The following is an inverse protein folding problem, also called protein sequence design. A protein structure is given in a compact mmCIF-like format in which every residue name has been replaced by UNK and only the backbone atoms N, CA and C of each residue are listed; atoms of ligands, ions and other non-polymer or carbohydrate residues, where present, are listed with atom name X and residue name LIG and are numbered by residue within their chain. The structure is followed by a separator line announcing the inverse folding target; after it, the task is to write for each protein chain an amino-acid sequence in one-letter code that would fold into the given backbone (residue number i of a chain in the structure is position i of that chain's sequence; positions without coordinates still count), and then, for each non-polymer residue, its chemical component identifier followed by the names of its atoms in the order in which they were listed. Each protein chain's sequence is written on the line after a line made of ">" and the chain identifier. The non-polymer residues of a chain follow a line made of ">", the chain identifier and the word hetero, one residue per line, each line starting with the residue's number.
data_IF_936263191157
#
_entry.id   IF_936263191157
#
_cell.length_a   1.000
_cell.length_b   1.000
_cell.length_c   1.000
_cell.angle_alpha   90.00
_cell.angle_beta   90.00
_cell.angle_gamma   90.00
#
_symmetry.space_group_name_H-M   'P 1'
#
loop_
_entity.id
_entity.type
_entity.pdbx_description
1 polymer ?
#
# COMPACT_ATOMS: atom_id res chain seq x y z
N UNK A 1 0.93 -10.62 28.15
CA UNK A 1 0.70 -10.33 27.01
C UNK A 1 2.04 -9.75 26.17
N UNK A 2 2.28 -10.29 24.79
CA UNK A 2 4.13 -9.82 24.27
C UNK A 2 4.10 -8.58 24.84
N UNK A 3 4.89 -7.58 24.67
CA UNK A 3 5.26 -6.14 24.55
C UNK A 3 4.82 -6.17 23.06
N UNK A 4 4.33 -4.97 22.30
CA UNK A 4 4.43 -4.11 21.40
C UNK A 4 5.74 -3.67 20.74
N UNK A 5 5.74 -3.90 19.65
CA UNK A 5 6.90 -3.37 18.89
C UNK A 5 7.58 -2.63 17.90
N UNK A 6 6.17 -2.32 17.36
CA UNK A 6 6.17 -0.82 17.17
C UNK A 6 4.57 -0.02 17.16
N UNK A 7 4.82 1.16 16.66
CA UNK A 7 3.87 2.10 16.93
C UNK A 7 3.60 3.09 15.80
N UNK A 8 2.47 3.68 15.42
CA UNK A 8 2.18 4.88 14.23
C UNK A 8 2.49 5.74 15.39
N UNK A 9 2.68 7.05 14.65
CA UNK A 9 3.06 8.55 15.45
C UNK A 9 2.29 9.39 14.53
N UNK A 10 0.92 9.81 14.94
CA UNK A 10 -0.03 11.13 13.63
C UNK A 10 1.02 12.74 13.53
N UNK A 11 0.81 13.13 12.64
CA UNK A 11 1.66 14.63 12.73
C UNK A 11 0.51 15.45 14.00
N UNK A 12 -0.54 14.75 14.57
CA UNK A 12 -1.45 15.77 15.46
C UNK A 12 -0.87 15.32 16.89
N UNK A 13 0.26 14.22 17.22
CA UNK A 13 0.67 13.55 18.57
C UNK A 13 0.21 12.59 18.37
N UNK A 14 -0.90 11.85 18.34
CA UNK A 14 -1.42 11.10 18.41
C UNK A 14 -0.90 9.21 18.17
N UNK A 15 -0.67 8.35 19.42
CA UNK A 15 0.20 7.23 19.06
C UNK A 15 -0.96 6.06 19.04
N UNK A 16 -0.30 4.97 18.59
CA UNK A 16 -1.28 3.75 18.24
C UNK A 16 -0.44 2.49 18.40
N UNK A 17 -0.56 1.67 18.94
CA UNK A 17 0.79 0.54 19.29
C UNK A 17 0.19 -0.41 19.34
N UNK A 18 1.06 -1.13 18.36
CA UNK A 18 1.15 -2.56 17.76
C UNK A 18 2.55 -3.28 17.49
N UNK A 19 1.98 -3.90 15.93
CA UNK A 19 3.29 -5.43 16.20
C UNK A 19 3.58 -5.05 14.64
N UNK A 20 5.07 -5.10 14.64
CA UNK A 20 5.64 -5.12 12.64
C UNK A 20 5.35 -6.77 12.35
N UNK A 21 5.06 -6.07 10.89
CA UNK A 21 5.33 -6.97 10.05
C UNK A 21 5.76 -6.56 9.25
N UNK A 22 6.73 -8.00 8.06
CA UNK A 22 7.27 -7.05 6.70
C UNK A 22 8.21 -5.98 7.07
N UNK A 23 8.66 -5.38 6.57
CA UNK A 23 9.80 -4.60 6.51
C UNK A 23 9.86 -3.90 8.03
N UNK A 24 11.55 -4.39 8.86
CA UNK A 24 11.55 -3.86 9.94
C UNK A 24 12.23 -2.20 9.67
N UNK A 25 11.68 -1.33 9.65
CA UNK A 25 12.37 0.11 9.23
C UNK A 25 11.54 0.77 9.93
N UNK A 26 11.99 2.22 9.88
CA UNK A 26 11.07 3.20 10.20
C UNK A 26 10.36 3.67 8.77
N UNK A 27 9.58 4.10 8.28
CA UNK A 27 8.99 5.16 7.82
C UNK A 27 7.69 6.15 7.76
N UNK A 28 7.84 7.15 6.97
CA UNK A 28 6.92 8.39 6.39
C UNK A 28 6.20 8.12 5.42
N UNK A 29 4.64 8.73 5.57
CA UNK A 29 3.91 8.97 4.32
C UNK A 29 2.69 9.75 5.15
N UNK A 30 2.10 10.11 3.93
CA UNK A 30 0.59 10.46 3.69
C UNK A 30 -0.40 9.22 4.19
N UNK A 31 -1.21 9.30 5.74
CA UNK A 31 -1.70 8.56 6.23
C UNK A 31 -3.40 8.28 5.18
N UNK A 32 -3.94 7.01 4.76
CA UNK A 32 -5.24 6.95 4.32
C UNK A 32 -5.85 5.55 4.58
N UNK A 33 -6.62 5.62 4.29
CA UNK A 33 -7.74 4.25 4.62
C UNK A 33 -8.79 3.89 3.28
N UNK A 34 -8.67 2.29 3.17
CA UNK A 34 -9.33 1.53 2.36
C UNK A 34 -10.48 1.08 2.82
N UNK A 35 -11.40 1.07 2.17
CA UNK A 35 -13.05 -0.05 2.91
C UNK A 35 -13.12 -0.93 2.29
N UNK A 36 -12.27 -1.44 1.38
CA UNK A 36 -12.70 -3.13 0.47
C UNK A 36 -12.58 -3.93 1.70
N UNK A 37 -13.75 -4.96 1.91
CA UNK A 37 -13.27 -6.28 2.53
C UNK A 37 -12.13 -7.34 1.96
N UNK A 38 -11.71 -7.15 0.61
CA UNK A 38 -11.34 -7.77 0.03
C UNK A 38 -10.04 -7.16 -0.92
N UNK A 39 -9.47 -7.33 -1.88
CA UNK A 39 -8.32 -6.90 -2.79
C UNK A 39 -7.11 -6.42 -1.82
N UNK A 40 -6.67 -6.80 -0.85
CA UNK A 40 -5.13 -6.19 0.17
C UNK A 40 -4.40 -6.24 -0.66
N UNK A 41 -4.28 -7.38 -1.77
CA UNK A 41 -3.04 -7.13 -2.82
C UNK A 41 -3.54 -6.48 -4.29
N UNK A 42 -4.12 -5.95 -4.45
CA UNK A 42 -4.45 -4.88 -5.50
C UNK A 42 -4.22 -3.47 -4.67
N UNK A 43 -4.51 -3.56 -3.43
CA UNK A 43 -4.19 -1.73 -2.66
C UNK A 43 -2.82 -2.15 -2.60
N UNK A 44 -1.43 -2.76 -2.13
CA UNK A 44 -0.53 -3.16 -2.05
C UNK A 44 0.14 -3.00 -3.14
N UNK A 45 0.06 -3.23 -4.89
CA UNK A 45 0.50 -2.70 -5.76
C UNK A 45 -0.54 -1.80 -6.39
N UNK A 46 -1.15 -1.26 -6.19
CA UNK A 46 -2.06 0.09 -6.97
C UNK A 46 -1.23 1.60 -6.79
N UNK A 47 -0.56 1.95 -7.38
CA UNK A 47 0.47 2.76 -8.09
C UNK A 47 -0.45 4.27 -7.37
N UNK A 48 -1.65 4.40 -7.14
CA UNK A 48 -2.32 5.53 -6.36
C UNK A 48 -1.56 5.77 -4.93
N UNK A 49 -1.25 4.66 -4.33
CA UNK A 49 -1.08 4.63 -2.83
C UNK A 49 0.66 4.62 -2.63
N UNK A 50 1.03 4.88 -3.74
CA UNK A 50 2.19 5.32 -3.55
C UNK A 50 3.12 5.87 -2.53
N UNK A 51 3.90 5.59 -1.36
CA UNK A 51 4.19 6.06 -0.15
C UNK A 51 3.68 6.24 0.33
N UNK A 52 2.33 6.13 0.45
CA UNK A 52 0.79 6.58 1.15
C UNK A 52 1.11 4.87 2.63
N UNK A 53 0.64 5.50 3.20
CA UNK A 53 0.58 4.11 5.25
C UNK A 53 -0.82 4.55 4.58
N UNK A 54 -1.22 2.97 4.10
CA UNK A 54 -2.78 2.56 3.76
C UNK A 54 -3.38 1.78 5.10
N UNK A 55 -4.59 2.30 6.09
CA UNK A 55 -4.66 1.66 6.85
C UNK A 55 -6.10 1.42 5.86
N UNK A 56 -6.15 -0.60 6.43
CA UNK A 56 -7.42 -1.44 5.74
C UNK A 56 -8.45 -1.62 7.00
N UNK A 57 -9.88 -1.07 6.75
CA UNK A 57 -10.14 -1.33 7.55
C UNK A 57 -10.98 -2.64 7.90
N UNK A 58 -11.21 -3.33 6.95
CA UNK A 58 -11.69 -4.51 6.86
C UNK A 58 -10.47 -5.47 8.15
N UNK A 59 -10.73 -5.88 9.17
CA UNK A 59 -10.16 -6.50 10.10
C UNK A 59 -9.13 -7.80 9.92
N UNK A 60 -9.51 -8.73 9.23
CA UNK A 60 -8.53 -9.61 9.15
C UNK A 60 -8.19 -9.47 7.32
N UNK A 61 -6.51 -9.48 7.72
CA UNK A 61 -5.59 -9.27 6.32
C UNK A 61 -4.64 -10.66 6.21
N UNK A 62 -4.13 -10.62 4.91
CA UNK A 62 -3.14 -11.65 4.85
C UNK A 62 -3.72 -13.15 4.62
N UNK A 63 -5.14 -13.06 5.03
CA UNK A 63 -5.48 -14.58 5.02
C UNK A 63 -5.48 -15.39 3.68
N UNK A 64 -5.52 -14.73 2.41
CA UNK A 64 -5.27 -15.57 0.71
C UNK A 64 -4.20 -15.26 0.73
N UNK A 65 -2.87 -14.93 1.19
CA UNK A 65 -1.75 -14.84 0.55
C UNK A 65 -1.54 -14.20 -0.70
N UNK A 66 -0.57 -13.95 -1.33
CA UNK A 66 -0.30 -13.22 -2.18
C UNK A 66 -0.32 -14.13 -3.57
N UNK A 67 -1.01 -13.92 -4.64
CA UNK A 67 -0.85 -14.24 -6.03
C UNK A 67 0.12 -13.78 -6.91
N UNK A 68 0.59 -14.11 -8.34
CA UNK A 68 1.76 -13.88 -9.15
C UNK A 68 0.38 -12.87 -10.32
N UNK A 69 -0.45 -13.33 -10.39
CA UNK A 69 -1.52 -12.70 -10.65
C UNK A 69 -2.68 -11.46 -10.83
N UNK A 70 -2.53 -11.32 -9.46
CA UNK A 70 -3.48 -10.33 -9.05
C UNK A 70 -2.53 -8.62 -8.66
N UNK A 71 -1.74 -8.81 -9.31
CA UNK A 71 -1.03 -7.40 -9.00
C UNK A 71 -1.21 -6.18 -10.12
N UNK A 72 -1.94 -4.86 -9.48
CA UNK A 72 -2.33 -3.76 -10.54
C UNK A 72 -1.02 -3.41 -11.10
N UNK A 73 0.20 -3.62 -10.59
CA UNK A 73 1.54 -3.17 -11.30
C UNK A 73 2.66 -4.16 -10.97
N UNK A 74 4.00 -4.31 -11.71
CA UNK A 74 4.80 -4.95 -11.42
C UNK A 74 5.46 -5.25 -10.24
N UNK A 75 5.42 -4.16 -9.56
CA UNK A 75 5.57 -4.19 -8.03
C UNK A 75 5.15 -3.43 -6.95
N UNK A 76 5.29 -3.79 -5.74
CA UNK A 76 4.23 -2.58 -5.01
C UNK A 76 5.09 -1.30 -4.55
N UNK A 77 4.32 -0.44 -4.18
CA UNK A 77 4.93 1.31 -4.13
C UNK A 77 4.08 1.73 -3.13
N UNK A 78 3.27 0.65 -1.99
CA UNK A 78 2.58 1.32 -0.77
C UNK A 78 3.92 1.61 0.18
N UNK A 79 3.65 3.01 1.16
CA UNK A 79 4.28 3.40 2.05
C UNK A 79 4.63 2.28 3.08
N UNK A 80 3.56 1.91 3.33
CA UNK A 80 3.59 1.02 4.33
C UNK A 80 1.74 0.68 4.89
N UNK A 81 1.92 -0.44 5.57
CA UNK A 81 0.59 -0.95 5.60
C UNK A 81 -0.05 -0.97 6.96
N UNK A 82 -1.03 -0.91 7.10
CA UNK A 82 -1.57 -0.63 8.86
C UNK A 82 -3.12 -1.65 8.59
N UNK A 83 -3.09 -2.40 10.25
CA UNK A 83 -4.14 -3.66 10.18
C UNK A 83 -4.60 -3.60 11.07
N UNK A 84 -5.75 -4.17 11.48
CA UNK A 84 -6.12 -4.90 12.93
C UNK A 84 -6.01 -6.22 13.28
N UNK A 85 -5.93 -7.39 12.20
CA UNK A 85 -5.47 -8.75 12.33
C UNK A 85 -4.73 -8.61 11.19
N UNK A 86 -3.54 -9.45 11.31
CA UNK A 86 -2.30 -10.02 10.23
C UNK A 86 -2.45 -11.55 10.38
N UNK A 87 -2.52 -12.59 9.46
CA UNK A 87 -2.67 -13.65 9.22
C UNK A 87 -1.53 -13.73 8.61
N UNK A 88 -0.62 -14.95 8.89
CA UNK A 88 0.91 -15.16 8.33
C UNK A 88 0.26 -16.57 7.57
N UNK A 89 -0.81 -17.39 7.83
CA UNK A 89 -1.11 -18.44 7.02
C UNK A 89 -2.40 -18.50 6.31
N UNK A 90 -1.81 -18.13 4.96
CA UNK A 90 -2.89 -18.26 3.93
C UNK A 90 -3.44 -19.64 3.67
N UNK A 91 -5.23 -18.97 3.25
CA UNK A 91 -5.73 -20.86 3.20
C UNK A 91 -6.04 -20.90 1.20
N UNK A 92 -5.55 -19.78 0.68
CA UNK A 92 -5.94 -20.11 -0.94
C UNK A 92 -5.02 -20.62 -1.22
N UNK A 93 -5.05 -22.01 -2.17
CA UNK A 93 -4.37 -22.97 -2.78
C UNK A 93 -3.21 -22.13 -3.84
N UNK A 94 -3.88 -21.05 -4.14
CA UNK A 94 -3.25 -20.21 -5.47
C UNK A 94 -1.61 -19.24 -4.70
N UNK A 95 -1.74 -18.85 -3.48
CA UNK A 95 -1.01 -18.17 -3.01
C UNK A 95 0.13 -18.93 -3.10
N UNK A 96 1.73 -17.76 -3.50
CA UNK A 96 2.88 -17.87 -3.87
C UNK A 96 3.68 -17.56 -2.88
N UNK A 97 3.33 -16.56 -1.79
CA UNK A 97 3.65 -15.97 -0.88
C UNK A 97 2.95 -15.41 0.04
N UNK A 98 3.72 -15.48 1.57
CA UNK A 98 2.68 -14.44 2.29
C UNK A 98 3.06 -12.87 2.03
N UNK A 99 1.81 -12.47 2.58
CA UNK A 99 1.42 -11.25 3.21
C UNK A 99 2.80 -10.01 3.38
N UNK A 100 3.09 -11.29 4.54
CA UNK A 100 4.47 -10.59 5.15
C UNK A 100 5.50 -10.76 4.32
N UNK A 101 6.17 -11.83 3.87
CA UNK A 101 7.00 -12.01 3.10
C UNK A 101 7.29 -11.15 1.43
N UNK A 102 5.97 -10.49 0.86
CA UNK A 102 6.12 -9.96 -0.04
C UNK A 102 6.85 -8.44 0.89
N UNK A 103 5.75 -7.83 1.41
CA UNK A 103 6.05 -6.51 2.31
C UNK A 103 7.98 -6.62 2.96
N UNK A 104 8.39 -7.22 3.42
CA UNK A 104 9.62 -7.58 3.89
C UNK A 104 10.74 -7.74 2.33
N UNK A 105 10.75 -8.37 1.47
CA UNK A 105 11.34 -7.97 -0.06
C UNK A 105 10.99 -6.96 -1.08
N UNK A 106 9.63 -5.97 -0.22
CA UNK A 106 10.05 -4.80 -0.94
C UNK A 106 10.50 -3.53 0.21
N UNK A 107 10.51 -4.06 0.99
CA UNK A 107 10.71 -3.11 1.91
C UNK A 107 9.94 -2.12 2.73
N UNK A 108 8.62 -3.01 2.37
CA UNK A 108 7.34 -2.27 3.21
C UNK A 108 7.21 -2.36 4.62
N UNK A 109 7.58 -1.51 5.47
CA UNK A 109 6.91 -1.66 7.12
C UNK A 109 5.60 -2.08 7.31
N UNK A 110 5.01 -2.87 7.55
CA UNK A 110 3.65 -2.87 8.05
C UNK A 110 3.09 -2.80 9.86
N UNK A 111 2.01 -2.13 10.26
CA UNK A 111 1.84 -2.63 11.19
C UNK A 111 0.19 -3.32 11.85
N UNK A 112 0.25 -4.49 12.62
CA UNK A 112 -0.89 -5.05 13.12
C UNK A 112 -1.10 -4.44 15.04
N UNK A 113 -2.63 -4.97 14.92
CA UNK A 113 -3.00 -4.73 16.14
C UNK A 113 -3.63 -3.51 16.45
N UNK A 114 -3.70 -2.33 15.56
CA UNK A 114 -3.89 -1.04 15.61
C UNK A 114 -5.91 -1.24 15.30
N UNK A 115 -6.08 -0.23 16.58
CA UNK A 115 -7.82 0.06 16.23
C UNK A 115 -7.98 1.02 15.10
N UNK A 116 -7.65 0.25 13.85
CA UNK A 116 -8.21 0.65 12.52
C UNK A 116 -9.16 0.98 12.74
N UNK A 117 -10.52 1.32 13.39
CA UNK A 117 -11.62 1.21 12.69
C UNK A 117 -11.16 2.87 14.06
N UNK A 118 -10.95 3.38 14.73
CA UNK A 118 -10.64 4.91 16.05
C UNK A 118 -9.75 5.43 14.64
N UNK A 119 -8.53 5.13 13.84
CA UNK A 119 -8.22 5.59 13.08
C UNK A 119 -8.73 6.11 11.80
N UNK A 120 -9.27 5.13 11.30
CA UNK A 120 -10.01 5.51 10.33
C UNK A 120 -11.31 6.83 10.21
N UNK A 121 -11.97 7.10 11.67
CA UNK A 121 -12.61 7.57 12.08
C UNK A 121 -12.11 9.61 12.03
N UNK A 122 -10.69 9.14 12.48
CA UNK A 122 -10.10 10.33 12.82
C UNK A 122 -9.04 11.11 11.65
N UNK A 123 -8.95 10.09 10.45
CA UNK A 123 -8.86 10.12 9.05
C UNK A 123 -9.49 10.73 8.57
N UNK A 124 -11.22 10.32 8.69
CA UNK A 124 -12.02 11.40 7.66
C UNK A 124 -12.94 12.28 8.43
N UNK A 125 -12.47 12.71 9.74
CA UNK A 125 -13.38 13.49 10.42
C UNK A 125 -12.28 14.49 10.22
N UNK A 126 -10.97 15.08 10.29
CA UNK A 126 -9.78 15.74 10.93
C UNK A 126 -8.93 15.87 9.24
N UNK A 127 -8.77 14.55 8.18
CA UNK A 127 -8.33 14.75 6.91
C UNK A 127 -7.47 13.95 7.42
N UNK A 128 -6.29 13.94 6.05
CA UNK A 128 -5.38 12.97 5.92
C UNK A 128 -4.30 13.80 6.27
N UNK A 129 -3.28 13.15 7.23
CA UNK A 129 -1.90 13.74 7.73
C UNK A 129 -0.79 13.13 8.22
N UNK A 130 -0.05 13.69 8.28
CA UNK A 130 1.42 12.74 7.73
C UNK A 130 1.29 11.84 9.19
N UNK A 131 2.13 10.67 8.99
CA UNK A 131 2.02 9.18 10.05
C UNK A 131 3.72 9.00 9.69
N UNK A 132 4.32 8.55 10.88
CA UNK A 132 6.11 7.41 10.87
C UNK A 132 5.05 6.25 11.76
N UNK A 133 5.82 5.72 11.22
CA UNK A 133 6.28 4.20 11.47
C UNK A 133 7.63 4.24 12.53
N UNK A 134 7.21 3.77 14.06
CA UNK A 134 8.29 3.87 14.43
C UNK A 134 8.61 2.55 15.04
N UNK A 135 9.68 1.97 16.07
CA UNK A 135 9.87 1.08 17.20
C UNK A 135 8.77 1.59 18.81
N UNK A 136 8.29 0.95 19.27
CA UNK A 136 7.20 0.82 20.34
C UNK A 136 8.14 2.05 21.49
N UNK A 137 9.38 2.20 21.47
CA UNK A 137 10.17 2.59 22.44
C UNK A 137 10.60 3.50 22.42
N UNK A 138 10.50 4.06 20.80
CA UNK A 138 11.29 5.62 20.86
C UNK A 138 10.34 6.93 21.26
N UNK A 139 10.95 7.99 21.92
CA UNK A 139 9.96 8.68 22.80
C UNK A 139 9.65 9.65 21.47
N UNK A 140 8.11 9.64 21.64
CA UNK A 140 6.79 10.87 20.66
C UNK A 140 7.69 11.57 20.41
N UNK A 141 8.54 12.55 21.27
CA UNK A 141 9.07 13.88 20.51
C UNK A 141 9.89 13.77 19.88
N UNK A 142 10.44 12.64 19.65
CA UNK A 142 11.81 12.33 19.27
C UNK A 142 11.10 11.76 17.05
N UNK A 143 9.96 10.69 17.87
CA UNK A 143 9.22 10.56 16.31
C UNK A 143 8.60 11.80 15.70
N UNK A 144 7.61 12.51 16.35
CA UNK A 144 7.56 13.78 15.98
C UNK A 144 8.79 14.61 15.26
N UNK A 145 9.77 15.15 15.98
CA UNK A 145 10.84 15.69 15.18
C UNK A 145 11.34 14.90 13.89
N UNK A 146 11.49 13.36 14.24
CA UNK A 146 11.83 12.89 12.98
C UNK A 146 10.53 12.87 11.37
N UNK A 147 9.07 13.29 11.87
CA UNK A 147 8.21 13.28 10.93
C UNK A 147 8.18 14.74 10.27
N UNK A 148 8.84 15.68 11.30
CA UNK A 148 8.90 16.63 10.66
C UNK A 148 9.73 17.05 9.93
N UNK A 149 10.82 16.51 10.02
CA UNK A 149 12.38 16.94 9.57
C UNK A 149 12.49 15.88 8.03
N UNK A 150 11.30 14.85 7.82
CA UNK A 150 11.41 14.09 6.90
C UNK A 150 10.60 14.47 5.57
N UNK A 151 11.74 14.43 4.28
CA UNK A 151 11.22 15.27 3.38
C UNK A 151 9.96 15.12 2.46
N UNK A 152 8.82 16.01 1.65
CA UNK A 152 7.68 16.00 1.24
C UNK A 152 8.06 15.14 0.20
N UNK A 153 7.83 14.10 -0.43
CA UNK A 153 8.09 13.54 -1.49
C UNK A 153 6.89 14.12 -2.15
N UNK A 154 7.38 14.45 -3.68
CA UNK A 154 6.40 14.91 -5.09
C UNK A 154 7.03 14.44 -6.42
N UNK A 155 7.47 13.50 -6.31
CA UNK A 155 7.91 13.11 -7.26
C UNK A 155 7.00 11.03 -8.01
N UNK A 156 5.90 11.24 -7.29
CA UNK A 156 5.09 10.01 -7.10
C UNK A 156 5.17 9.59 -8.81
N UNK A 157 4.57 10.36 -9.32
CA UNK A 157 3.73 10.54 -11.12
C UNK A 157 4.62 10.43 -11.48
N UNK A 158 6.25 10.89 -11.71
CA UNK A 158 7.29 9.95 -12.05
C UNK A 158 8.23 8.79 -11.79
N UNK A 159 7.76 8.47 -11.07
CA UNK A 159 8.38 6.89 -9.95
C UNK A 159 7.68 5.40 -10.75
N UNK A 160 6.36 6.12 -11.13
CA UNK A 160 5.33 5.05 -11.72
C UNK A 160 4.66 5.10 -12.78
N UNK A 161 5.21 6.29 -13.52
CA UNK A 161 5.12 6.12 -15.08
C UNK A 161 5.86 5.06 -16.02
N UNK A 162 5.61 4.54 -17.02
CA UNK A 162 6.71 3.62 -17.57
C UNK A 162 7.99 4.89 -18.22
N UNK A 163 9.01 4.11 -18.23
CA UNK A 163 10.33 5.07 -18.62
C UNK A 163 10.68 4.28 -20.52
N UNK A 164 9.93 3.59 -20.42
CA UNK A 164 9.61 2.99 -22.17
C UNK A 164 8.48 2.86 -22.72
N UNK A 165 8.18 3.20 -23.98
CA UNK A 165 7.21 2.98 -24.41
C UNK A 165 7.08 1.07 -24.64
N UNK A 166 5.92 0.50 -24.52
CA UNK A 166 5.61 -0.43 -24.48
C UNK A 166 3.96 -0.62 -25.06
N UNK A 167 4.13 -1.76 -25.47
CA UNK A 167 2.71 -1.79 -26.33
C UNK A 167 1.69 -3.37 -25.52
N UNK A 168 0.38 -3.34 -25.11
CA UNK A 168 -0.70 -3.85 -24.94
C UNK A 168 -1.74 -4.27 -26.04
N UNK A 169 -1.28 -5.30 -26.80
CA UNK A 169 -2.11 -5.49 -28.05
C UNK A 169 -3.47 -6.83 -27.84
N UNK A 170 -4.60 -6.48 -28.65
CA UNK A 170 -5.38 -7.58 -28.59
C UNK A 170 -5.71 -7.95 -30.18
N UNK A 171 -6.14 -9.15 -30.14
CA UNK A 171 -6.49 -9.72 -31.23
C UNK A 171 -7.40 -8.86 -32.13
N UNK A 172 -8.00 -8.54 -33.03
CA UNK A 172 -8.97 -8.63 -33.79
C UNK A 172 -9.50 -6.61 -33.29
N UNK A 173 -8.73 -6.07 -32.52
CA UNK A 173 -8.93 -5.11 -32.31
C UNK A 173 -9.65 -3.73 -32.74
N UNK A 174 -10.51 -2.89 -32.46
CA UNK A 174 -11.10 -1.67 -33.32
C UNK A 174 -10.55 -0.43 -33.54
N UNK A 175 -9.97 -0.05 -32.19
CA UNK A 175 -8.83 0.86 -32.34
C UNK A 175 -7.93 0.72 -31.60
N UNK A 176 -6.69 1.67 -32.33
CA UNK A 176 -5.17 1.41 -31.19
C UNK A 176 -5.47 2.73 -30.35
N UNK A 177 -4.88 3.10 -29.52
CA UNK A 177 -5.28 3.75 -28.46
C UNK A 177 -3.93 4.54 -27.67
N UNK A 178 -3.53 5.40 -27.60
CA UNK A 178 -2.32 5.78 -26.80
C UNK A 178 -2.50 6.22 -25.45
N UNK A 179 -1.97 5.51 -24.39
CA UNK A 179 -2.39 5.73 -23.35
C UNK A 179 -1.00 6.85 -22.36
N UNK A 180 -1.56 7.76 -22.12
CA UNK A 180 -0.04 8.96 -21.12
C UNK A 180 -0.04 8.09 -20.05
N UNK A 181 0.86 7.05 -19.41
CA UNK A 181 1.08 6.58 -18.29
C UNK A 181 1.37 7.25 -17.36
N UNK A 182 0.65 7.27 -16.22
CA UNK A 182 0.63 8.24 -15.05
C UNK A 182 1.20 7.39 -13.95
N UNK A 183 1.00 6.29 -13.92
CA UNK A 183 1.24 5.03 -12.91
C UNK A 183 -0.54 4.18 -13.18
N UNK A 184 -0.67 3.58 -14.70
CA UNK A 184 -1.85 2.86 -14.76
C UNK A 184 -2.08 1.42 -14.06
N UNK A 185 -3.18 0.81 -13.83
CA UNK A 185 -3.53 -0.07 -13.17
C UNK A 185 -3.34 -1.20 -14.56
N UNK A 186 -3.12 -2.20 -14.09
CA UNK A 186 -2.76 -3.62 -15.25
C UNK A 186 -4.24 -3.97 -15.73
N UNK A 187 -5.52 -3.79 -14.64
CA UNK A 187 -6.54 -4.12 -14.53
C UNK A 187 -7.86 -2.96 -15.57
N UNK A 188 -6.78 -1.99 -15.79
CA UNK A 188 -7.62 -0.94 -16.74
C UNK A 188 -6.86 -1.24 -18.34
N UNK A 189 -5.47 -1.65 -18.16
CA UNK A 189 -5.06 -2.28 -19.73
C UNK A 189 -6.24 -3.79 -20.00
N UNK A 190 -6.55 -4.42 -18.91
CA UNK A 190 -6.69 -5.46 -19.53
C UNK A 190 -8.78 -5.43 -20.06
N UNK A 191 -9.58 -4.55 -19.13
CA UNK A 191 -10.68 -4.15 -19.64
C UNK A 191 -10.78 -3.09 -20.87
N UNK A 192 -9.38 -2.43 -21.31
CA UNK A 192 -9.23 -1.79 -22.52
C UNK A 192 -9.31 -2.68 -23.27
N UNK A 193 -8.25 -3.60 -23.45
CA UNK A 193 -8.29 -5.05 -24.25
C UNK A 193 -9.26 -5.80 -24.94
N UNK A 194 -10.40 -6.27 -23.61
CA UNK A 194 -11.41 -6.78 -23.57
C UNK A 194 -12.64 -6.12 -24.16
N UNK A 195 -12.06 -4.85 -24.41
CA UNK A 195 -13.44 -4.40 -25.42
C UNK A 195 -12.89 -3.82 -26.91
N UNK A 196 -11.49 -4.16 -27.30
CA UNK A 196 -11.36 -4.21 -28.49
C UNK A 196 -9.95 -3.16 -28.79
N UNK A 197 -9.56 -2.63 -27.87
CA UNK A 197 -8.69 -1.66 -28.02
C UNK A 197 -7.06 -2.25 -27.95
N UNK A 198 -6.82 -2.13 -28.36
CA UNK A 198 -5.10 -1.76 -28.29
C UNK A 198 -4.38 -1.09 -27.98
N UNK A 199 -3.31 -0.70 -26.88
CA UNK A 199 -3.04 0.33 -26.50
C UNK A 199 -1.18 0.63 -27.02
N UNK A 200 -0.60 1.82 -26.75
CA UNK A 200 0.70 2.07 -26.81
C UNK A 200 0.66 3.05 -25.17
N UNK A 201 1.76 2.49 -24.52
CA UNK A 201 1.76 3.15 -23.13
C UNK A 201 2.80 4.03 -23.66
N UNK A 202 3.33 5.52 -23.25
CA UNK A 202 3.99 6.62 -23.36
C UNK A 202 4.31 7.35 -22.40
#
# INVERSE_FOLDING_TARGET
>A
MKPFTKKIVLESGREFYGYGFGANREATGEIVFNTSMVGYQEILSDPSYTDQMVVMTYPLIGNYGITDEDYETKYPTIGGMIVREYNDLPSNFRYTKTLGEVCEEYGIPCVWGIDTRMLTRIIRDEGTQRVIVVDASMPQEEALRRLKEAPVRRDMVERVSCRKRWFSRTANHRFDVVAVDCGIKHNIIRKLNEKGLSLIHI
#
